data_IF_471778020166
#
_entry.id   IF_471778020166
#
_cell.length_a   1.000
_cell.length_b   1.000
_cell.length_c   1.000
_cell.angle_alpha   90.00
_cell.angle_beta   90.00
_cell.angle_gamma   90.00
#
_symmetry.space_group_name_H-M   'P 1'
#
loop_
_entity.id
_entity.type
_entity.pdbx_description
1 polymer ?
#
# COMPACT_ATOMS: atom_id res chain seq x y z
N UNK A 1 -50.25 -1.99 -27.01
CA UNK A 1 -50.19 -2.96 -26.09
C UNK A 1 -49.35 -3.92 -26.66
N UNK A 2 -48.15 -3.85 -26.86
CA UNK A 2 -46.68 -4.56 -27.29
C UNK A 2 -46.34 -5.55 -26.14
N UNK A 3 -46.70 -6.78 -26.66
CA UNK A 3 -46.04 -7.83 -25.83
C UNK A 3 -44.62 -7.92 -26.34
N UNK A 4 -43.89 -7.78 -25.54
CA UNK A 4 -42.24 -7.71 -25.55
C UNK A 4 -41.79 -9.43 -25.39
N UNK A 5 -41.70 -9.98 -26.80
CA UNK A 5 -40.92 -12.12 -25.96
C UNK A 5 -39.86 -10.85 -25.38
N UNK A 6 -39.81 -12.05 -24.28
CA UNK A 6 -38.62 -11.84 -23.29
C UNK A 6 -37.90 -13.42 -23.67
N UNK A 7 -37.01 -12.71 -24.52
CA UNK A 7 -36.22 -14.08 -24.96
C UNK A 7 -35.10 -14.34 -23.43
N UNK A 8 -35.27 -15.10 -22.82
CA UNK A 8 -34.64 -15.84 -21.78
C UNK A 8 -33.53 -16.65 -22.82
N UNK A 9 -32.03 -15.51 -22.49
CA UNK A 9 -31.10 -16.41 -23.37
C UNK A 9 -30.94 -17.45 -22.04
N UNK A 10 -30.77 -18.28 -22.02
CA UNK A 10 -30.43 -19.79 -20.79
C UNK A 10 -29.10 -19.60 -21.56
N UNK A 11 -28.17 -19.18 -20.94
CA UNK A 11 -26.70 -19.48 -20.99
C UNK A 11 -26.17 -20.65 -20.19
N UNK A 12 -26.46 -21.62 -21.56
CA UNK A 12 -25.72 -23.05 -20.44
C UNK A 12 -24.33 -23.18 -21.37
N UNK A 13 -23.57 -23.05 -19.98
CA UNK A 13 -22.30 -23.47 -20.70
C UNK A 13 -21.29 -22.83 -21.34
N UNK A 14 -20.93 -22.13 -21.80
CA UNK A 14 -19.22 -21.27 -22.02
C UNK A 14 -18.39 -21.39 -20.75
N UNK A 15 -17.39 -21.73 -21.14
CA UNK A 15 -16.19 -21.86 -20.28
C UNK A 15 -15.30 -20.85 -21.24
N UNK A 16 -16.07 -19.76 -20.61
CA UNK A 16 -14.48 -18.84 -20.86
C UNK A 16 -13.65 -18.61 -20.28
N UNK A 17 -12.33 -18.83 -20.80
CA UNK A 17 -11.32 -18.59 -20.61
C UNK A 17 -10.95 -16.63 -20.45
N UNK A 18 -11.82 -15.71 -19.46
CA UNK A 18 -11.83 -14.71 -19.33
C UNK A 18 -10.27 -14.33 -18.37
N UNK A 19 -9.63 -13.63 -19.39
CA UNK A 19 -8.07 -13.04 -18.56
C UNK A 19 -8.69 -12.06 -17.96
N UNK A 20 -8.40 -11.83 -16.38
CA UNK A 20 -8.79 -11.22 -15.29
C UNK A 20 -7.19 -10.36 -14.85
N UNK A 21 -7.79 -8.76 -14.78
CA UNK A 21 -6.41 -8.12 -14.46
C UNK A 21 -6.70 -7.61 -12.77
N UNK A 22 -5.99 -7.66 -11.83
CA UNK A 22 -6.61 -7.68 -10.70
C UNK A 22 -4.74 -7.09 -10.15
N UNK A 23 -5.37 -6.02 -8.97
CA UNK A 23 -4.71 -5.03 -8.65
C UNK A 23 -3.91 -5.25 -7.32
N UNK A 24 -2.80 -4.64 -7.15
CA UNK A 24 -2.14 -5.00 -5.97
C UNK A 24 -1.28 -4.43 -5.76
N UNK A 25 -0.09 -4.83 -4.42
CA UNK A 25 0.66 -4.75 -4.25
C UNK A 25 1.95 -6.10 -4.12
N UNK A 26 2.88 -5.81 -4.47
CA UNK A 26 3.86 -6.87 -4.24
C UNK A 26 4.15 -7.04 -2.60
N UNK A 27 4.13 -8.13 -2.07
CA UNK A 27 4.40 -8.56 -0.55
C UNK A 27 5.69 -8.77 -0.41
N UNK A 28 5.92 -9.64 -1.20
CA UNK A 28 7.22 -10.86 -1.23
C UNK A 28 7.55 -11.26 -3.22
N UNK A 29 8.69 -11.20 -3.72
CA UNK A 29 9.64 -11.65 -4.39
C UNK A 29 10.13 -12.79 -4.28
N UNK A 30 10.22 -13.92 -4.67
CA UNK A 30 11.20 -15.46 -4.78
C UNK A 30 11.49 -15.13 -6.15
N UNK A 31 13.14 -14.89 -6.28
CA UNK A 31 13.69 -14.95 -7.63
C UNK A 31 14.46 -16.25 -7.94
N UNK A 32 14.52 -16.82 -6.67
CA UNK A 32 14.77 -18.46 -6.69
C UNK A 32 14.00 -19.34 -7.20
N UNK A 33 12.56 -19.10 -7.40
CA UNK A 33 11.54 -20.06 -7.63
C UNK A 33 10.62 -19.00 -8.84
N UNK A 34 10.86 -17.94 -9.64
CA UNK A 34 10.62 -16.68 -10.20
C UNK A 34 9.23 -16.92 -9.71
N UNK A 35 8.32 -16.03 -8.48
CA UNK A 35 7.50 -16.19 -8.08
C UNK A 35 7.27 -14.67 -7.02
N UNK A 36 5.96 -13.99 -7.37
CA UNK A 36 5.61 -13.21 -6.89
C UNK A 36 4.59 -13.57 -5.71
N UNK A 37 4.66 -12.99 -4.25
CA UNK A 37 3.31 -13.05 -3.97
C UNK A 37 2.69 -11.47 -3.92
N UNK A 38 1.21 -11.30 -4.42
CA UNK A 38 0.54 -10.16 -4.53
C UNK A 38 -0.37 -10.01 -3.43
N UNK A 39 -0.67 -9.08 -2.65
CA UNK A 39 -1.69 -8.74 -1.60
C UNK A 39 -2.53 -7.57 -2.28
N UNK A 40 -3.81 -7.59 -1.90
CA UNK A 40 -4.66 -6.84 -2.98
C UNK A 40 -5.29 -5.90 -1.81
N UNK A 41 -4.78 -4.68 -1.93
CA UNK A 41 -5.68 -3.78 -1.33
C UNK A 41 -6.96 -3.49 -1.02
N UNK A 42 -8.06 -3.89 -0.58
CA UNK A 42 -9.10 -3.50 -0.47
C UNK A 42 -9.56 -2.18 -0.37
N UNK A 43 -10.04 -1.50 -2.01
CA UNK A 43 -10.48 -0.35 -2.38
C UNK A 43 -11.35 0.44 -1.16
N UNK A 44 -12.24 -0.46 -0.14
CA UNK A 44 -12.65 0.16 0.97
C UNK A 44 -12.47 -0.01 1.70
N UNK A 45 -12.10 1.33 2.39
CA UNK A 45 -11.33 1.81 3.81
C UNK A 45 -11.83 0.39 4.61
N UNK A 46 -10.83 -0.07 4.90
CA UNK A 46 -11.49 -1.18 6.30
C UNK A 46 -12.22 -0.92 7.41
N UNK A 47 -13.36 -0.73 7.53
CA UNK A 47 -13.48 -0.30 9.21
C UNK A 47 -12.87 -1.33 10.01
N UNK A 48 -11.96 -0.78 10.69
CA UNK A 48 -10.89 -0.86 11.90
C UNK A 48 -11.93 -1.60 13.04
N UNK A 49 -13.18 -2.29 13.24
CA UNK A 49 -13.27 -3.02 14.34
C UNK A 49 -13.35 -4.50 14.38
N UNK A 50 -12.29 -4.92 14.88
CA UNK A 50 -12.80 -6.14 15.37
C UNK A 50 -11.54 -7.09 15.08
N UNK A 51 -11.07 -8.03 15.74
CA UNK A 51 -9.92 -9.28 15.81
C UNK A 51 -8.50 -8.75 14.95
N UNK A 52 -7.62 -8.75 15.33
CA UNK A 52 -6.15 -8.72 15.28
C UNK A 52 -5.58 -9.87 14.52
N UNK A 53 -6.13 -11.06 14.70
CA UNK A 53 -5.90 -12.23 14.02
C UNK A 53 -6.79 -12.87 12.82
N UNK A 54 -8.00 -12.31 12.53
CA UNK A 54 -9.43 -12.85 11.85
C UNK A 54 -9.54 -11.71 10.75
N UNK A 55 -8.40 -11.39 10.42
CA UNK A 55 -8.69 -10.44 9.21
C UNK A 55 -8.15 -10.85 8.26
N UNK A 56 -9.81 -11.54 7.20
CA UNK A 56 -9.49 -11.87 5.83
C UNK A 56 -9.10 -10.74 4.74
N UNK A 57 -8.10 -11.36 4.09
CA UNK A 57 -7.28 -10.45 3.35
C UNK A 57 -7.44 -10.98 1.52
N UNK A 58 -7.27 -10.15 0.68
CA UNK A 58 -7.47 -10.95 -0.37
C UNK A 58 -5.95 -11.22 -0.54
N UNK A 59 -4.92 -12.25 -0.89
CA UNK A 59 -3.43 -12.64 -1.07
C UNK A 59 -3.28 -13.92 -2.22
N UNK A 60 -2.27 -13.53 -2.82
CA UNK A 60 -1.98 -15.07 -3.66
C UNK A 60 -0.42 -14.62 -4.26
N UNK A 61 -0.37 -16.32 -5.03
CA UNK A 61 1.21 -16.08 -5.97
C UNK A 61 1.08 -16.36 -7.27
N UNK A 62 1.71 -15.64 -7.24
CA UNK A 62 1.64 -15.55 -8.72
C UNK A 62 3.14 -16.21 -9.12
N UNK A 63 2.65 -16.88 -9.95
CA UNK A 63 3.65 -17.95 -10.86
C UNK A 63 3.93 -17.63 -12.64
N UNK A 64 5.11 -17.45 -12.74
CA UNK A 64 5.22 -17.08 -14.27
C UNK A 64 4.80 -18.04 -15.32
N UNK A 65 3.54 -18.17 -16.34
CA UNK A 65 3.53 -19.20 -17.46
C UNK A 65 4.99 -18.60 -18.48
N UNK A 66 5.15 -19.71 -19.58
CA UNK A 66 6.19 -19.78 -20.24
C UNK A 66 6.36 -18.53 -21.37
N UNK A 67 5.12 -17.71 -21.01
CA UNK A 67 5.24 -16.46 -22.11
C UNK A 67 5.18 -15.16 -21.07
N UNK A 68 5.20 -15.30 -19.81
CA UNK A 68 5.30 -14.17 -18.91
C UNK A 68 5.78 -13.12 -19.30
N UNK A 69 5.30 -11.91 -19.24
CA UNK A 69 5.84 -10.40 -19.74
C UNK A 69 6.09 -9.46 -18.36
N UNK A 70 7.01 -8.83 -17.87
CA UNK A 70 7.14 -7.54 -16.85
C UNK A 70 6.86 -6.03 -17.49
N UNK A 71 5.90 -5.29 -17.66
CA UNK A 71 5.80 -4.30 -18.16
C UNK A 71 5.69 -3.13 -17.04
N UNK A 72 5.61 -2.06 -17.97
CA UNK A 72 5.68 -1.13 -17.13
C UNK A 72 6.84 0.11 -16.68
N UNK A 73 6.82 0.28 -15.22
CA UNK A 73 7.92 1.52 -14.69
C UNK A 73 9.30 -0.16 -14.54
N UNK A 74 8.67 -0.96 -14.47
CA UNK A 74 10.34 -2.07 -14.96
C UNK A 74 9.93 -2.94 -16.08
N UNK A 75 10.60 -3.42 -16.03
CA UNK A 75 10.67 -4.37 -17.79
C UNK A 75 11.20 -5.83 -17.61
N UNK A 76 11.58 -6.48 -16.58
CA UNK A 76 12.18 -7.80 -16.11
C UNK A 76 12.08 -8.31 -14.68
N UNK A 77 11.34 -9.32 -14.46
CA UNK A 77 11.07 -10.05 -13.29
C UNK A 77 12.31 -10.28 -12.43
N UNK A 78 13.63 -10.16 -12.47
CA UNK A 78 14.90 -9.39 -11.45
C UNK A 78 14.51 -7.98 -10.92
N UNK A 79 14.00 -7.41 -11.62
CA UNK A 79 13.73 -5.89 -10.84
C UNK A 79 12.51 -5.44 -10.09
N UNK A 80 11.38 -6.37 -10.21
CA UNK A 80 10.35 -6.69 -8.97
C UNK A 80 10.81 -6.49 -8.25
N UNK A 81 10.19 -5.51 -7.02
CA UNK A 81 10.54 -5.20 -5.36
C UNK A 81 9.61 -5.34 -4.92
N UNK A 82 9.48 -5.94 -3.51
CA UNK A 82 8.31 -5.49 -2.56
C UNK A 82 8.23 -4.33 -2.63
N UNK A 83 6.78 -3.75 -2.15
CA UNK A 83 6.28 -2.73 -2.44
C UNK A 83 5.53 -1.90 -3.98
N UNK A 84 6.27 -2.46 -5.11
CA UNK A 84 5.60 -2.16 -6.13
C UNK A 84 3.81 -2.29 -6.27
N UNK A 85 3.37 -1.51 -6.72
CA UNK A 85 1.79 -1.37 -7.60
C UNK A 85 1.92 -2.22 -8.53
N UNK A 86 0.94 -3.39 -8.71
CA UNK A 86 0.88 -4.28 -9.98
C UNK A 86 -0.33 -4.40 -10.79
N UNK A 87 -0.48 -4.80 -11.49
CA UNK A 87 -1.45 -5.20 -12.22
C UNK A 87 -1.60 -6.46 -12.77
N UNK A 88 -2.01 -8.11 -12.43
CA UNK A 88 -1.78 -9.15 -12.72
C UNK A 88 -2.67 -9.85 -13.70
N UNK A 89 -2.28 -9.99 -14.54
CA UNK A 89 -3.00 -10.79 -15.87
C UNK A 89 -3.15 -12.49 -15.72
N UNK A 90 -4.70 -12.87 -15.14
CA UNK A 90 -4.77 -13.82 -15.02
C UNK A 90 -5.76 -14.64 -15.90
N UNK A 91 -4.81 -15.81 -16.70
CA UNK A 91 -6.00 -16.48 -18.11
C UNK A 91 -6.40 -17.83 -17.44
N UNK A 92 -6.10 -18.36 -16.26
CA UNK A 92 -7.16 -19.29 -15.71
C UNK A 92 -8.57 -18.90 -14.86
N UNK A 93 -9.09 -19.80 -14.44
CA UNK A 93 -10.47 -19.27 -13.58
C UNK A 93 -9.75 -18.85 -12.54
N UNK A 94 -10.28 -17.37 -12.13
CA UNK A 94 -10.25 -16.62 -11.32
C UNK A 94 -11.18 -16.61 -10.20
N UNK A 95 -10.80 -17.11 -8.92
CA UNK A 95 -11.50 -16.86 -7.56
C UNK A 95 -11.09 -16.35 -6.81
N UNK A 96 -11.72 -14.89 -6.55
CA UNK A 96 -11.25 -14.31 -4.94
C UNK A 96 -10.94 -15.18 -4.08
N UNK A 97 -10.28 -15.35 -3.44
CA UNK A 97 -9.91 -16.32 -2.08
C UNK A 97 -9.02 -14.99 -1.02
N UNK A 98 -10.20 -14.88 -0.27
CA UNK A 98 -9.90 -14.25 1.25
C UNK A 98 -8.64 -15.40 1.92
N UNK A 99 -7.42 -14.64 2.46
CA UNK A 99 -6.64 -15.80 3.31
C UNK A 99 -6.88 -14.71 4.41
N UNK A 100 -6.32 -15.30 5.33
CA UNK A 100 -5.97 -14.68 6.80
C UNK A 100 -4.41 -14.39 6.84
N UNK A 101 -3.90 -13.32 7.50
CA UNK A 101 -2.62 -12.52 7.90
C UNK A 101 -1.63 -13.35 7.97
N UNK A 102 -2.15 -14.43 8.88
CA UNK A 102 -0.82 -15.46 9.57
C UNK A 102 -0.42 -16.62 8.01
N UNK A 103 -1.61 -16.31 7.10
CA UNK A 103 -1.33 -17.09 6.03
C UNK A 103 0.26 -16.42 5.35
N UNK A 104 -0.35 -15.05 4.95
CA UNK A 104 0.32 -13.77 3.92
C UNK A 104 1.83 -14.09 4.90
N UNK A 105 2.09 -13.81 6.32
CA UNK A 105 3.02 -13.67 6.45
C UNK A 105 4.11 -15.29 7.44
N UNK A 106 3.51 -16.20 7.44
CA UNK A 106 4.33 -17.28 8.09
C UNK A 106 3.70 -19.06 7.09
N UNK A 107 2.84 -18.86 6.12
CA UNK A 107 2.57 -20.07 5.80
C UNK A 107 2.23 -19.62 3.98
N UNK A 108 3.13 -19.41 3.22
CA UNK A 108 2.80 -18.54 1.89
C UNK A 108 2.62 -20.43 1.19
N UNK A 109 2.53 -21.40 1.37
CA UNK A 109 1.72 -22.66 0.74
C UNK A 109 0.80 -22.84 0.97
N UNK A 110 -0.04 -22.20 1.37
CA UNK A 110 -1.37 -22.15 1.75
C UNK A 110 -2.26 -21.21 1.20
N UNK A 111 -1.03 -20.33 0.51
CA UNK A 111 -2.18 -18.91 -0.42
C UNK A 111 -2.69 -19.84 -1.84
N UNK A 112 -3.80 -19.00 -2.70
CA UNK A 112 -4.28 -19.28 -3.49
C UNK A 112 -2.95 -19.10 -4.53
N UNK A 113 -2.71 -20.13 -5.60
CA UNK A 113 -1.22 -20.15 -7.00
C UNK A 113 -2.49 -19.49 -8.00
N UNK A 114 -1.74 -18.64 -8.86
CA UNK A 114 -2.27 -18.55 -9.91
C UNK A 114 -1.02 -18.18 -11.11
N UNK A 115 -1.39 -18.84 -12.72
CA UNK A 115 -0.47 -18.01 -13.51
C UNK A 115 -0.55 -16.54 -14.06
N UNK A 116 0.61 -16.61 -14.40
CA UNK A 116 0.22 -14.93 -15.18
C UNK A 116 0.56 -15.11 -16.64
N UNK A 117 0.27 -14.14 -17.18
CA UNK A 117 0.65 -14.03 -18.61
C UNK A 117 1.28 -12.37 -18.50
N UNK A 118 1.17 -11.49 -17.87
CA UNK A 118 1.70 -10.51 -17.23
C UNK A 118 1.40 -10.02 -15.87
N UNK A 119 2.49 -9.11 -15.45
CA UNK A 119 2.82 -8.47 -14.73
C UNK A 119 3.17 -7.25 -15.16
N UNK A 120 2.21 -5.87 -14.63
CA UNK A 120 2.43 -4.55 -15.07
C UNK A 120 2.81 -3.88 -13.91
N UNK A 121 4.01 -3.20 -13.75
CA UNK A 121 4.25 -2.36 -12.84
C UNK A 121 3.79 -0.69 -12.68
N UNK A 122 3.08 -0.42 -11.94
CA UNK A 122 2.72 1.36 -12.01
C UNK A 122 3.41 1.96 -11.28
N UNK A 123 3.91 3.32 -11.30
CA UNK A 123 4.61 4.37 -10.67
C UNK A 123 3.50 4.85 -9.65
N UNK A 124 3.95 5.07 -8.24
CA UNK A 124 3.24 5.76 -7.55
C UNK A 124 2.75 6.98 -8.01
N UNK A 125 2.03 7.92 -7.33
CA UNK A 125 1.51 9.43 -7.90
C UNK A 125 1.51 9.63 -6.02
N UNK A 126 1.70 10.92 -6.23
CA UNK A 126 1.39 11.95 -4.45
C UNK A 126 0.01 11.44 -4.47
N UNK A 127 -0.88 11.36 -4.76
CA UNK A 127 -2.62 10.61 -4.21
C UNK A 127 -2.15 9.56 -3.67
N UNK A 128 -1.51 8.35 -4.13
CA UNK A 128 -0.91 7.36 -3.35
C UNK A 128 -0.76 7.33 -2.18
N UNK A 129 0.89 8.35 -1.91
CA UNK A 129 1.20 8.12 -0.84
C UNK A 129 0.10 8.77 -0.09
N UNK A 130 -0.06 10.14 -0.46
CA UNK A 130 -1.17 10.82 0.56
C UNK A 130 -1.98 10.48 1.55
N UNK A 131 -2.62 9.24 0.30
CA UNK A 131 -3.62 8.10 0.65
C UNK A 131 -3.40 7.09 2.01
N UNK A 132 -1.92 7.01 1.82
CA UNK A 132 -1.45 5.91 2.58
C UNK A 132 -1.22 6.57 4.63
N UNK A 133 -0.46 8.16 4.20
CA UNK A 133 -0.42 8.71 5.33
C UNK A 133 -1.66 9.16 5.69
N UNK A 134 -3.34 9.48 5.03
CA UNK A 134 -4.20 10.02 5.56
C UNK A 134 -4.31 9.08 6.84
N UNK A 135 -4.89 9.24 7.85
CA UNK A 135 -5.54 8.42 8.98
C UNK A 135 -7.13 8.90 9.39
N UNK A 136 -8.00 7.76 9.94
CA UNK A 136 -9.12 7.99 9.60
C UNK A 136 -9.83 8.72 10.86
N UNK A 137 -9.01 8.53 11.73
CA UNK A 137 -9.38 9.98 13.03
C UNK A 137 -8.54 10.46 13.80
N UNK A 138 -8.04 12.21 13.92
CA UNK A 138 -7.26 12.76 14.50
C UNK A 138 -6.30 13.42 13.65
N UNK A 139 -4.78 13.01 14.25
CA UNK A 139 -3.63 13.51 13.30
C UNK A 139 -2.41 12.61 13.46
N UNK A 140 -1.97 12.58 12.78
CA UNK A 140 -0.71 11.56 12.06
C UNK A 140 0.38 12.40 12.07
N UNK A 141 1.56 11.69 12.52
CA UNK A 141 3.10 12.36 12.36
C UNK A 141 3.86 11.61 11.58
N UNK A 142 4.84 12.10 10.06
CA UNK A 142 5.62 11.31 9.94
C UNK A 142 6.67 12.53 9.64
N UNK A 143 7.91 11.74 10.27
CA UNK A 143 9.30 12.67 10.12
C UNK A 143 10.19 11.79 9.67
N UNK A 144 10.75 12.56 8.10
CA UNK A 144 11.52 11.59 7.43
C UNK A 144 12.91 12.67 7.72
N UNK A 145 13.77 11.70 8.02
CA UNK A 145 15.52 12.43 7.71
C UNK A 145 15.45 13.07 8.96
N UNK A 146 15.45 12.53 10.26
CA UNK A 146 15.18 13.13 11.73
C UNK A 146 16.90 13.54 11.92
N UNK A 147 16.77 14.89 12.26
CA UNK A 147 18.10 15.00 13.08
C UNK A 147 18.40 14.50 14.19
N UNK A 148 19.77 13.64 14.31
CA UNK A 148 19.93 13.21 15.71
C UNK A 148 20.03 14.22 17.06
N UNK A 149 19.76 13.75 18.13
CA UNK A 149 19.91 13.91 19.38
C UNK A 149 20.72 14.26 20.16
N UNK A 150 21.37 15.00 20.91
CA UNK A 150 22.62 15.35 21.70
C UNK A 150 23.68 14.15 22.19
N UNK A 151 23.08 12.44 22.19
CA UNK A 151 23.97 11.74 22.54
C UNK A 151 23.99 10.85 20.72
N UNK A 152 23.48 11.46 19.56
CA UNK A 152 23.80 10.94 18.77
C UNK A 152 22.14 9.54 18.02
N UNK A 153 21.23 9.31 18.76
CA UNK A 153 20.15 8.82 18.64
C UNK A 153 19.14 10.01 17.89
N UNK A 154 18.80 8.96 16.81
CA UNK A 154 17.55 9.64 16.08
C UNK A 154 16.12 9.50 16.95
N UNK A 155 15.76 10.84 17.04
CA UNK A 155 14.54 11.26 18.23
C UNK A 155 12.96 10.55 17.20
N UNK A 156 12.47 9.81 18.15
CA UNK A 156 11.30 9.08 17.26
C UNK A 156 10.41 10.64 18.07
N UNK A 157 10.06 11.26 18.75
CA UNK A 157 9.79 12.28 19.36
C UNK A 157 10.54 13.53 19.49
N UNK A 158 10.57 14.57 18.28
CA UNK A 158 11.59 15.87 18.50
C UNK A 158 11.14 16.17 20.18
N UNK A 159 12.11 16.37 20.81
CA UNK A 159 12.23 16.80 22.13
C UNK A 159 11.17 18.01 22.10
N UNK A 160 9.85 17.87 22.11
CA UNK A 160 9.37 19.00 21.76
C UNK A 160 7.39 18.97 22.00
N UNK A 161 6.92 19.45 21.75
CA UNK A 161 5.17 19.55 21.69
C UNK A 161 4.30 17.95 21.50
N UNK A 162 5.13 18.04 20.34
CA UNK A 162 4.74 16.93 19.57
C UNK A 162 5.07 15.50 20.48
N UNK A 163 5.80 15.82 21.73
CA UNK A 163 5.67 14.35 22.54
C UNK A 163 4.66 14.33 23.17
N UNK A 164 4.19 15.14 23.47
CA UNK A 164 2.53 15.39 24.55
C UNK A 164 1.32 15.29 23.81
N UNK A 165 1.51 15.22 22.62
CA UNK A 165 0.51 14.91 21.86
C UNK A 165 0.07 13.84 21.13
N UNK A 166 -1.66 13.79 21.51
CA UNK A 166 -1.93 12.23 21.33
C UNK A 166 -1.77 12.09 19.42
N UNK A 167 -1.28 11.58 18.90
CA UNK A 167 -0.94 11.22 17.76
C UNK A 167 -1.76 9.85 17.43
N UNK A 168 -2.48 9.71 16.18
CA UNK A 168 -3.07 8.37 16.28
C UNK A 168 -1.76 7.52 15.88
N UNK A 169 -0.86 8.14 14.95
CA UNK A 169 0.11 7.61 14.01
C UNK A 169 1.53 8.11 14.23
N UNK A 170 2.45 7.63 14.41
CA UNK A 170 3.96 8.26 14.61
C UNK A 170 4.96 7.72 13.23
N UNK A 171 5.07 7.76 12.45
CA UNK A 171 6.27 7.09 11.83
C UNK A 171 7.16 8.31 11.40
N UNK A 172 8.60 7.35 11.59
CA UNK A 172 10.13 7.86 11.78
C UNK A 172 10.71 7.49 10.84
N UNK A 173 11.29 7.71 9.57
CA UNK A 173 12.43 7.14 8.71
C UNK A 173 13.52 7.96 8.39
N UNK A 174 14.50 7.07 8.34
CA UNK A 174 15.98 7.67 7.60
C UNK A 174 16.16 7.51 6.25
N UNK A 175 15.37 6.54 5.66
CA UNK A 175 15.27 5.92 4.37
C UNK A 175 13.98 6.15 3.93
N UNK A 176 13.87 6.95 2.22
CA UNK A 176 12.70 6.62 1.57
C UNK A 176 12.84 5.28 0.96
N UNK A 177 11.60 4.70 0.63
CA UNK A 177 11.16 3.86 -0.34
C UNK A 177 11.79 4.41 -1.79
N UNK A 178 12.46 3.62 -2.13
CA UNK A 178 13.08 3.93 -3.94
C UNK A 178 11.79 3.71 -4.66
N UNK A 179 11.26 2.85 -4.57
CA UNK A 179 10.11 2.08 -5.14
C UNK A 179 8.69 3.24 -5.35
N UNK A 180 8.81 3.93 -4.00
CA UNK A 180 7.57 4.85 -3.65
C UNK A 180 7.74 6.37 -4.56
N UNK A 181 9.15 6.54 -4.67
CA UNK A 181 9.40 7.67 -4.31
C UNK A 181 9.49 8.90 -3.94
N UNK A 182 8.96 8.49 -2.91
CA UNK A 182 8.63 9.39 -1.46
C UNK A 182 9.30 10.52 -1.70
N UNK A 183 10.65 10.89 -1.77
CA UNK A 183 11.28 12.35 -1.73
C UNK A 183 10.96 13.32 -2.83
N UNK A 184 10.65 12.70 -3.83
CA UNK A 184 10.31 13.69 -5.09
C UNK A 184 8.70 13.89 -5.02
N UNK A 185 7.93 12.92 -4.95
CA UNK A 185 5.95 12.79 -4.80
C UNK A 185 6.00 13.83 -3.36
N UNK A 186 6.50 13.77 -2.27
CA UNK A 186 5.86 14.55 -1.32
C UNK A 186 6.82 16.03 -1.33
N UNK A 187 8.04 16.32 -2.35
CA UNK A 187 9.07 17.21 -1.87
C UNK A 187 9.46 17.17 -0.65
N UNK A 188 10.10 16.37 -0.20
CA UNK A 188 10.94 16.36 0.88
C UNK A 188 12.31 16.79 0.72
N UNK A 189 12.70 17.56 1.93
CA UNK A 189 13.56 18.72 2.10
C UNK A 189 15.11 17.78 2.36
N UNK A 190 15.71 18.06 1.25
CA UNK A 190 17.01 17.34 1.19
C UNK A 190 18.12 17.32 2.23
N UNK A 191 19.16 16.84 3.02
CA UNK A 191 19.39 16.92 4.14
C UNK A 191 19.07 17.04 4.95
N UNK A 192 17.75 17.37 5.39
CA UNK A 192 17.07 18.01 6.89
C UNK A 192 16.14 17.36 6.89
N UNK A 193 14.97 17.14 8.37
CA UNK A 193 14.60 17.12 8.25
C UNK A 193 13.07 17.46 7.84
N UNK A 194 12.16 16.14 7.22
CA UNK A 194 10.53 16.57 6.64
C UNK A 194 9.81 16.18 7.58
N UNK A 195 9.20 16.83 8.33
CA UNK A 195 7.71 16.96 9.62
C UNK A 195 6.42 17.14 8.76
N UNK A 196 5.56 15.72 8.58
CA UNK A 196 4.24 16.04 7.73
C UNK A 196 3.02 15.47 9.10
N UNK A 197 2.17 16.72 9.01
CA UNK A 197 0.98 16.13 9.71
C UNK A 197 -0.26 16.03 8.95
N UNK A 198 -0.80 14.69 9.02
CA UNK A 198 -1.98 14.47 8.30
C UNK A 198 -3.22 14.16 9.06
N UNK A 199 -4.29 14.52 8.92
CA UNK A 199 -5.33 14.64 9.12
C UNK A 199 -6.49 13.42 8.08
N UNK A 200 -7.74 13.32 8.24
CA UNK A 200 -8.78 12.34 7.34
C UNK A 200 -8.91 12.77 5.44
N UNK A 201 -8.54 13.91 5.84
CA UNK A 201 -8.39 14.76 4.39
C UNK A 201 -7.10 14.62 3.75
N UNK A 202 -6.23 14.26 4.24
CA UNK A 202 -4.76 14.45 3.73
C UNK A 202 -3.60 14.90 4.80
N UNK A 203 -2.96 15.89 3.76
CA UNK A 203 -1.28 16.66 4.40
C UNK A 203 -1.83 17.93 4.70
N UNK A 204 -1.93 17.98 6.14
CA UNK A 204 -2.86 19.28 6.71
C UNK A 204 -1.15 20.33 7.32
N UNK A 205 -0.17 19.85 7.51
CA UNK A 205 0.76 20.45 7.69
C UNK A 205 1.86 20.02 7.03
N UNK A 206 3.42 20.60 6.61
CA UNK A 206 4.74 20.32 6.55
C UNK A 206 5.49 21.16 6.65
N UNK A 207 6.46 20.97 7.23
CA UNK A 207 8.17 21.94 7.68
C UNK A 207 9.46 21.00 7.96
N UNK A 208 10.40 21.90 7.71
CA UNK A 208 11.67 20.96 8.42
C UNK A 208 12.03 22.04 9.27
N UNK A 209 11.43 22.22 10.31
CA UNK A 209 11.67 23.22 11.38
C UNK A 209 10.73 22.80 12.62
N UNK A 210 11.38 22.52 13.61
CA UNK A 210 10.62 21.70 14.85
C UNK A 210 9.93 22.88 15.51
N UNK A 211 10.46 24.12 15.45
CA UNK A 211 9.62 24.93 15.91
C UNK A 211 8.61 25.73 15.54
N UNK A 212 8.09 25.23 14.06
CA UNK A 212 7.25 25.77 13.00
C UNK A 212 6.06 24.52 13.19
N UNK A 213 6.25 23.24 13.37
CA UNK A 213 6.41 21.95 13.85
C UNK A 213 5.63 22.07 15.36
N UNK A 214 6.12 22.47 16.35
CA UNK A 214 5.58 22.79 17.83
C UNK A 214 4.22 23.97 17.83
N UNK A 215 4.41 25.05 17.27
CA UNK A 215 3.43 26.01 17.10
C UNK A 215 2.62 25.45 16.71
N UNK A 216 2.48 24.62 15.20
CA UNK A 216 1.44 24.12 14.59
C UNK A 216 0.29 23.17 15.46
N UNK A 217 1.59 22.42 16.12
CA UNK A 217 0.34 21.14 17.34
C UNK A 217 -0.21 21.94 18.67
N UNK A 218 0.28 22.99 19.00
CA UNK A 218 0.17 23.95 20.40
C UNK A 218 -1.53 24.02 19.59
N UNK A 219 -1.55 24.67 18.43
CA UNK A 219 -2.78 25.29 18.25
C UNK A 219 -4.01 24.15 17.33
N UNK A 220 -3.28 22.74 17.92
CA UNK A 220 -4.12 21.70 16.81
C UNK A 220 -5.56 21.45 17.97
N UNK A 221 -6.65 21.10 18.44
CA UNK A 221 -7.63 20.82 18.94
C UNK A 221 -7.03 19.41 19.32
N UNK A 222 -6.81 19.19 20.23
CA UNK A 222 -6.75 17.36 20.54
C UNK A 222 -7.51 16.42 20.32
N UNK A 223 -7.49 15.29 19.71
CA UNK A 223 -8.67 14.40 19.42
C UNK A 223 -8.81 13.82 20.29
N UNK A 224 -10.53 14.02 20.62
CA UNK A 224 -11.14 13.37 21.64
C UNK A 224 -11.10 11.96 21.83
#
# INVERSE_FOLDING_TARGET
>A
MGIFALIIILFAGCATNETVSVEGKIFEVNHEEDTIIVFVEDSEKQEMVQDKEQKSIEAFIVKPDESMEVKGEVHSFNDLKQGQKVAVEIREKYEEKLVTKNVLFKNHSKLPSYKSQSVTVTPYSKQDIVQELTIEEGYGLYTYNPEPNEEGRYNTYPNSVAADFPFQRVHVTLSVSDVKNTEELLGLYEGSPTYIITDEKGIVFKTNKITELNQFIENLEKPK
#
